data_IF_428229965100
#
_entry.id   IF_428229965100
#
_cell.length_a   1.000
_cell.length_b   1.000
_cell.length_c   1.000
_cell.angle_alpha   90.00
_cell.angle_beta   90.00
_cell.angle_gamma   90.00
#
_symmetry.space_group_name_H-M   'P 1'
#
loop_
_entity.id
_entity.type
_entity.pdbx_description
1 polymer ?
#
# COMPACT_ATOMS: atom_id res chain seq x y z
N UNK A 1 -5.04 23.19 -30.23
CA UNK A 1 -4.74 22.70 -28.91
C UNK A 1 -4.02 21.08 -29.67
N UNK A 2 -3.02 20.72 -29.46
CA UNK A 2 -2.50 19.13 -29.97
C UNK A 2 -3.54 18.00 -28.54
N UNK A 3 -4.06 17.33 -28.92
CA UNK A 3 -4.02 16.01 -28.12
C UNK A 3 -3.01 15.62 -27.58
N UNK A 4 -2.32 15.31 -26.28
CA UNK A 4 -1.73 14.21 -26.06
C UNK A 4 -1.93 12.86 -26.69
N UNK A 5 -0.77 12.41 -27.88
CA UNK A 5 -0.12 10.90 -28.00
C UNK A 5 -0.43 10.02 -27.44
N UNK A 6 -1.08 8.90 -28.61
CA UNK A 6 -1.71 7.90 -27.62
C UNK A 6 -0.79 7.23 -26.88
N UNK A 7 -1.30 6.93 -25.61
CA UNK A 7 -0.67 6.08 -24.25
C UNK A 7 0.69 5.49 -24.52
N UNK A 8 1.65 6.32 -23.96
CA UNK A 8 2.76 6.09 -23.58
C UNK A 8 3.18 5.12 -22.68
N UNK A 9 3.70 4.06 -22.23
CA UNK A 9 3.76 2.86 -21.25
C UNK A 9 4.41 4.08 -20.21
N UNK A 10 3.70 3.55 -18.99
CA UNK A 10 4.12 4.99 -17.83
C UNK A 10 5.70 4.43 -17.83
N UNK A 11 6.63 5.73 -17.04
CA UNK A 11 7.96 5.39 -16.80
C UNK A 11 8.28 4.81 -16.11
N UNK A 12 9.45 3.85 -15.96
CA UNK A 12 9.97 3.16 -14.62
C UNK A 12 10.21 4.41 -13.64
N UNK A 13 9.88 4.07 -12.06
CA UNK A 13 9.94 4.74 -11.28
C UNK A 13 11.09 4.32 -10.39
N UNK A 14 11.98 4.43 -9.59
CA UNK A 14 13.11 3.84 -9.17
C UNK A 14 12.15 3.48 -7.70
N UNK A 15 12.67 2.77 -6.67
CA UNK A 15 12.55 2.67 -5.47
C UNK A 15 13.46 3.91 -4.53
N UNK A 16 12.48 4.70 -3.88
CA UNK A 16 12.73 5.88 -3.30
C UNK A 16 13.86 5.88 -2.06
N UNK A 17 14.89 6.33 -1.93
CA UNK A 17 15.62 6.22 -0.62
C UNK A 17 14.91 6.37 0.81
N UNK A 18 15.27 5.76 1.81
CA UNK A 18 14.71 5.19 2.91
C UNK A 18 14.26 3.91 3.28
N UNK A 19 13.63 3.84 5.08
CA UNK A 19 13.36 3.02 5.02
C UNK A 19 11.52 2.85 5.09
N UNK A 20 10.84 3.80 4.86
CA UNK A 20 9.54 4.03 5.38
C UNK A 20 8.22 4.52 4.39
N UNK A 21 7.60 3.57 3.97
CA UNK A 21 6.84 4.03 2.96
C UNK A 21 5.70 5.57 3.36
N UNK A 22 5.88 6.78 3.44
CA UNK A 22 5.92 7.74 3.38
C UNK A 22 4.61 8.32 2.68
N UNK A 23 3.53 9.55 2.83
CA UNK A 23 2.85 9.92 2.25
C UNK A 23 3.89 10.84 0.91
N UNK A 24 4.56 11.25 1.44
CA UNK A 24 5.95 11.91 0.69
C UNK A 24 6.79 11.23 0.24
N UNK A 25 7.14 10.69 0.24
CA UNK A 25 7.92 9.61 -0.62
C UNK A 25 7.07 9.40 -1.57
N UNK A 26 6.22 8.68 -1.90
CA UNK A 26 5.13 7.94 -3.03
C UNK A 26 4.90 9.72 -3.78
N UNK A 27 5.11 11.21 -3.26
CA UNK A 27 4.64 12.02 -3.54
C UNK A 27 6.07 12.17 -4.71
N UNK A 28 7.02 12.74 -4.28
CA UNK A 28 8.25 12.79 -4.32
C UNK A 28 8.62 11.75 -5.46
N UNK A 29 8.25 10.86 -5.57
CA UNK A 29 8.65 9.63 -6.55
C UNK A 29 8.25 9.59 -7.65
N UNK A 30 6.65 10.10 -7.67
CA UNK A 30 6.31 10.31 -8.91
C UNK A 30 5.66 11.41 -9.11
N UNK A 31 6.18 12.65 -8.84
CA UNK A 31 6.16 14.07 -9.09
C UNK A 31 7.11 13.74 -10.93
N UNK A 32 6.29 13.14 -11.53
CA UNK A 32 7.25 13.41 -13.13
C UNK A 32 6.14 13.97 -13.60
N UNK A 33 6.23 14.75 -14.83
CA UNK A 33 5.30 15.58 -16.04
C UNK A 33 4.82 14.42 -16.73
N UNK A 34 4.64 13.03 -16.63
CA UNK A 34 3.92 11.73 -17.24
C UNK A 34 2.65 11.95 -16.16
N UNK A 35 2.77 11.85 -14.68
CA UNK A 35 1.67 11.80 -13.95
C UNK A 35 0.67 13.01 -13.40
N UNK A 36 1.19 14.54 -13.55
CA UNK A 36 0.95 15.86 -13.59
C UNK A 36 0.23 15.51 -14.95
N UNK A 37 0.48 15.11 -16.04
CA UNK A 37 -0.59 15.24 -17.35
C UNK A 37 -1.91 14.50 -17.21
N UNK A 38 -1.65 13.43 -15.78
CA UNK A 38 -3.22 12.33 -15.78
C UNK A 38 -3.60 12.70 -14.76
N UNK A 39 -3.60 14.07 -14.03
CA UNK A 39 -4.30 14.50 -12.95
C UNK A 39 -3.89 14.27 -11.93
N UNK A 40 -2.53 13.46 -11.43
CA UNK A 40 -1.86 13.47 -10.07
C UNK A 40 -1.94 14.38 -8.84
N UNK A 41 -1.89 15.75 -9.33
CA UNK A 41 -2.37 16.64 -8.43
C UNK A 41 -3.41 16.80 -8.44
N UNK A 42 -4.82 16.32 -8.94
CA UNK A 42 -6.18 16.07 -8.69
C UNK A 42 -6.47 14.91 -7.95
N UNK A 43 -5.69 14.03 -7.74
CA UNK A 43 -5.96 13.30 -6.49
C UNK A 43 -5.41 14.05 -5.26
N UNK A 44 -6.39 14.34 -4.45
CA UNK A 44 -6.07 15.62 -4.01
C UNK A 44 -5.31 15.13 -2.61
N UNK A 45 -5.21 13.77 -2.20
CA UNK A 45 -4.36 13.65 -1.48
C UNK A 45 -3.55 11.80 -1.82
N UNK A 46 -2.34 11.72 -1.67
CA UNK A 46 -1.53 10.22 -1.22
C UNK A 46 -2.46 9.11 -0.61
N UNK A 47 -3.13 9.83 0.35
CA UNK A 47 -3.36 9.04 1.32
C UNK A 47 -4.57 7.89 0.37
N UNK A 48 -5.74 8.38 0.11
CA UNK A 48 -6.93 7.40 -0.77
C UNK A 48 -6.27 6.62 -1.72
N UNK A 49 -5.00 6.62 -2.24
CA UNK A 49 -4.27 5.56 -2.97
C UNK A 49 -3.59 4.40 -2.28
N UNK A 50 -2.57 5.21 -1.48
CA UNK A 50 -2.05 4.19 -0.23
C UNK A 50 -2.81 3.46 0.62
N UNK A 51 -4.01 3.65 0.46
CA UNK A 51 -5.45 2.64 1.79
C UNK A 51 -5.48 2.22 0.35
N UNK A 52 -6.01 2.15 -0.26
CA UNK A 52 -7.14 0.80 -1.54
C UNK A 52 -5.74 -0.05 -1.83
N UNK A 53 -4.55 0.43 -2.14
CA UNK A 53 -3.04 -0.85 -2.38
C UNK A 53 -2.71 -1.08 -1.07
N UNK A 54 -3.05 -0.34 0.07
CA UNK A 54 -2.82 -1.38 1.28
C UNK A 54 -3.90 -2.26 1.81
N UNK A 55 -5.13 -1.99 1.41
CA UNK A 55 -6.46 -2.78 1.17
C UNK A 55 -6.45 -4.21 0.75
N UNK A 56 -5.84 -3.64 -0.88
CA UNK A 56 -5.95 -4.81 -1.46
C UNK A 56 -4.65 -5.79 -1.67
N UNK A 57 -3.42 -5.23 -0.82
CA UNK A 57 -2.44 -6.21 -0.52
C UNK A 57 -2.65 -7.12 0.38
N UNK A 58 -3.10 -6.15 1.81
CA UNK A 58 -4.07 -7.32 2.73
C UNK A 58 -4.69 -8.48 2.56
N UNK A 59 -5.76 -8.07 1.61
CA UNK A 59 -6.71 -9.29 1.14
C UNK A 59 -5.92 -9.84 0.36
N UNK A 60 -4.95 -9.48 -0.27
CA UNK A 60 -4.27 -10.59 -1.39
C UNK A 60 -3.08 -12.07 0.07
N UNK A 61 -2.59 -11.28 0.99
CA UNK A 61 -1.86 -12.13 1.93
C UNK A 61 -3.06 -12.71 2.44
N UNK A 62 -3.91 -12.30 2.63
CA UNK A 62 -5.01 -13.33 3.48
C UNK A 62 -5.58 -14.62 2.43
N UNK A 63 -5.90 -13.99 1.60
CA UNK A 63 -5.99 -14.86 0.38
C UNK A 63 -4.94 -16.26 -0.03
N UNK A 64 -3.68 -15.77 -0.22
CA UNK A 64 -2.63 -16.55 0.03
C UNK A 64 -2.24 -17.27 0.50
N UNK A 65 -2.92 -17.26 1.98
CA UNK A 65 -2.44 -17.67 3.00
C UNK A 65 -0.74 -17.59 3.47
N UNK A 66 -0.38 -16.67 3.17
CA UNK A 66 1.28 -16.29 3.29
C UNK A 66 1.24 -15.55 4.59
N UNK A 67 -0.18 -15.20 5.64
CA UNK A 67 -0.32 -15.17 6.57
C UNK A 67 -0.15 -16.01 7.90
N UNK A 68 -0.38 -17.08 7.19
CA UNK A 68 -0.74 -18.43 7.72
C UNK A 68 0.12 -19.04 7.93
N UNK A 69 1.09 -19.09 6.73
CA UNK A 69 2.70 -19.57 6.62
C UNK A 69 3.62 -18.65 7.47
N UNK A 70 3.57 -17.84 7.98
CA UNK A 70 4.17 -16.99 9.13
C UNK A 70 5.18 -17.32 10.23
N UNK A 71 4.49 -18.66 10.51
CA UNK A 71 5.36 -19.23 11.95
C UNK A 71 6.62 -19.55 11.36
N UNK A 72 6.71 -19.48 10.01
CA UNK A 72 8.18 -20.35 9.54
C UNK A 72 9.05 -19.00 9.25
N UNK A 73 8.59 -18.24 8.77
CA UNK A 73 9.35 -16.66 8.31
C UNK A 73 8.82 -15.45 9.02
N UNK A 74 10.34 -14.70 9.65
CA UNK A 74 10.18 -13.38 9.88
C UNK A 74 9.82 -12.52 9.65
N UNK A 75 10.49 -12.47 7.78
CA UNK A 75 9.70 -11.65 7.24
C UNK A 75 9.14 -11.77 5.43
N UNK A 76 8.05 -11.01 5.34
CA UNK A 76 7.62 -11.48 4.08
C UNK A 76 9.09 -11.77 2.47
N UNK A 77 9.95 -10.74 2.98
CA UNK A 77 11.41 -10.64 2.07
C UNK A 77 12.06 -12.23 2.12
N UNK A 78 11.86 -12.88 3.03
CA UNK A 78 12.34 -14.38 2.80
C UNK A 78 11.38 -15.59 2.46
N UNK A 79 10.35 -14.94 1.94
CA UNK A 79 9.52 -15.94 0.98
C UNK A 79 10.22 -16.11 -0.49
N UNK A 80 10.15 -17.06 -0.95
CA UNK A 80 10.29 -17.49 -2.54
C UNK A 80 10.18 -16.52 -3.61
N UNK A 81 11.28 -16.22 -4.32
CA UNK A 81 9.80 -15.17 -5.41
C UNK A 81 9.09 -15.61 -6.23
N UNK A 82 9.07 -16.84 -6.11
CA UNK A 82 7.38 -17.56 -6.83
C UNK A 82 6.05 -16.80 -5.86
N UNK A 83 6.50 -16.89 -4.79
CA UNK A 83 5.48 -16.74 -3.82
C UNK A 83 4.99 -15.83 -3.81
N UNK A 84 5.96 -14.45 -3.92
CA UNK A 84 6.23 -12.96 -4.21
C UNK A 84 5.01 -12.62 -5.18
N UNK A 85 5.51 -13.21 -6.42
CA UNK A 85 4.75 -13.60 -7.39
C UNK A 85 3.24 -13.33 -7.36
N UNK A 86 3.22 -15.00 -6.89
CA UNK A 86 1.49 -15.23 -6.79
C UNK A 86 0.48 -13.56 -6.29
N UNK A 87 1.26 -14.24 -5.30
CA UNK A 87 0.48 -12.96 -4.04
C UNK A 87 0.60 -11.39 -5.07
N UNK A 88 1.21 -10.93 -5.44
CA UNK A 88 1.84 -10.24 -5.90
C UNK A 88 0.54 -10.30 -7.13
N UNK A 89 -0.14 -11.30 -8.42
CA UNK A 89 -1.33 -11.35 -9.11
C UNK A 89 -2.10 -11.72 -8.72
N UNK A 90 -2.23 -11.83 -7.35
CA UNK A 90 -3.44 -11.50 -6.63
C UNK A 90 -3.96 -10.28 -6.01
N UNK A 91 -3.21 -9.42 -5.82
CA UNK A 91 -3.10 -8.50 -5.23
C UNK A 91 -3.36 -7.29 -6.90
N UNK A 92 -3.20 -7.83 -7.66
CA UNK A 92 -3.38 -6.55 -9.00
C UNK A 92 -5.08 -7.28 -9.66
N UNK A 93 -5.30 -8.72 -9.05
CA UNK A 93 -6.90 -8.84 -9.71
C UNK A 93 -8.10 -8.26 -8.95
N UNK A 94 -7.27 -7.84 -7.52
CA UNK A 94 -8.19 -6.91 -6.51
C UNK A 94 -8.23 -5.72 -6.96
N UNK A 95 -7.31 -4.96 -7.04
CA UNK A 95 -7.21 -3.75 -7.30
C UNK A 95 -7.57 -3.47 -8.64
N UNK A 96 -7.71 -4.31 -9.77
CA UNK A 96 -8.72 -4.30 -10.49
C UNK A 96 -10.24 -4.27 -10.54
N UNK A 97 -10.47 -5.23 -9.37
CA UNK A 97 -11.75 -5.36 -8.89
C UNK A 97 -12.40 -4.03 -7.96
N UNK A 98 -11.63 -3.29 -7.35
CA UNK A 98 -11.96 -2.68 -6.42
C UNK A 98 -12.49 -1.40 -7.16
N UNK A 99 -13.95 -1.19 -6.35
CA UNK A 99 -14.73 -0.24 -7.00
C UNK A 99 -14.12 1.29 -7.00
N UNK A 100 -13.25 1.95 -8.12
CA UNK A 100 -13.22 2.91 -7.76
C UNK A 100 -12.97 4.18 -9.78
N UNK A 101 -13.32 5.46 -9.32
CA UNK A 101 -13.38 5.94 -10.42
C UNK A 101 -12.03 5.56 -11.55
N UNK A 102 -12.55 6.02 -12.35
CA UNK A 102 -11.84 5.09 -13.96
C UNK A 102 -10.48 6.22 -14.31
N UNK A 103 -10.55 7.07 -13.81
CA UNK A 103 -9.41 8.40 -13.56
C UNK A 103 -8.52 7.71 -12.74
N UNK A 104 -8.82 7.81 -11.78
CA UNK A 104 -7.95 6.84 -10.53
C UNK A 104 -8.14 5.15 -10.87
N UNK A 105 -8.56 4.85 -11.16
CA UNK A 105 -8.04 2.86 -11.65
C UNK A 105 -6.88 3.02 -12.55
N UNK A 106 -6.98 3.83 -13.73
CA UNK A 106 -6.34 4.05 -14.65
C UNK A 106 -4.63 4.73 -13.88
N UNK A 107 -4.54 5.72 -13.30
CA UNK A 107 -3.36 6.29 -12.58
C UNK A 107 -2.79 5.17 -11.26
N UNK A 108 -3.96 4.64 -10.80
CA UNK A 108 -3.33 3.32 -9.62
C UNK A 108 -2.55 2.02 -10.65
N UNK A 109 -3.07 1.53 -11.40
CA UNK A 109 -2.16 0.66 -12.76
C UNK A 109 -1.30 1.43 -13.39
N UNK A 110 -0.77 2.54 -13.50
CA UNK A 110 0.25 3.14 -14.20
C UNK A 110 1.34 3.31 -12.80
N UNK A 111 0.81 3.72 -11.77
CA UNK A 111 2.26 3.86 -10.58
C UNK A 111 2.69 1.95 -10.27
N UNK A 112 1.62 0.96 -10.41
CA UNK A 112 1.89 -0.29 -10.21
C UNK A 112 3.10 -0.89 -11.47
N UNK A 113 2.62 -0.49 -12.40
CA UNK A 113 3.63 -0.65 -13.70
C UNK A 113 4.80 0.37 -13.48
N UNK A 114 4.88 1.13 -13.10
CA UNK A 114 6.03 1.92 -13.07
C UNK A 114 6.60 1.64 -12.22
N UNK A 115 6.43 0.78 -10.97
CA UNK A 115 6.76 0.32 -9.33
C UNK A 115 7.30 -0.81 -9.90
N UNK A 116 6.77 -1.30 -11.15
CA UNK A 116 7.33 -2.88 -11.89
C UNK A 116 8.45 -2.22 -12.20
N UNK A 117 10.17 -2.65 -12.02
CA UNK A 117 11.28 -1.91 -12.48
C UNK A 117 11.71 -2.86 -13.89
N UNK A 118 10.78 -2.93 -15.13
CA UNK A 118 10.47 -2.59 -16.28
C UNK A 118 10.94 -4.58 -16.56
N UNK A 119 10.77 -5.30 -15.96
CA UNK A 119 10.65 -6.89 -15.87
C UNK A 119 12.20 -7.38 -16.00
N UNK A 120 13.04 -6.84 -15.20
CA UNK A 120 14.27 -7.39 -14.53
C UNK A 120 13.83 -8.46 -13.17
N UNK A 121 13.41 -9.22 -13.85
CA UNK A 121 13.23 -10.61 -13.06
C UNK A 121 14.53 -11.20 -12.25
N UNK A 122 14.43 -11.18 -11.09
CA UNK A 122 15.68 -11.61 -10.46
C UNK A 122 15.96 -10.25 -9.70
N UNK A 123 15.91 -8.71 -10.31
CA UNK A 123 16.52 -8.20 -9.12
C UNK A 123 15.27 -7.97 -7.88
N UNK A 124 16.16 -7.51 -6.99
CA UNK A 124 15.33 -7.42 -5.19
C UNK A 124 14.27 -6.82 -5.21
N UNK A 125 14.42 -5.60 -5.82
CA UNK A 125 13.27 -4.69 -6.21
C UNK A 125 11.80 -4.59 -7.35
N UNK A 126 12.14 -5.29 -8.24
CA UNK A 126 11.36 -5.47 -9.54
C UNK A 126 9.43 -5.33 -9.02
N UNK A 127 9.40 -5.37 -7.63
CA UNK A 127 8.21 -4.53 -6.99
C UNK A 127 7.92 -4.02 -5.91
N UNK A 128 9.02 -3.20 -5.79
CA UNK A 128 9.29 -2.07 -4.59
C UNK A 128 7.78 -1.69 -3.99
N UNK A 129 7.38 -0.74 -4.32
CA UNK A 129 6.24 -0.61 -4.24
C UNK A 129 5.24 -1.40 -3.39
N UNK A 130 4.73 -2.63 -3.84
CA UNK A 130 4.26 -3.75 -3.35
C UNK A 130 5.08 -4.34 -2.26
N UNK A 131 6.21 -4.54 -2.21
CA UNK A 131 6.92 -5.20 -1.07
C UNK A 131 6.86 -4.00 0.21
N UNK A 132 7.40 -2.80 -0.10
CA UNK A 132 7.27 -2.08 0.89
C UNK A 132 5.76 -1.58 1.43
N UNK A 133 4.69 -1.52 0.91
CA UNK A 133 3.37 -1.80 1.30
C UNK A 133 3.09 -2.85 2.44
N UNK A 134 3.72 -3.99 1.91
CA UNK A 134 3.59 -5.67 2.67
C UNK A 134 4.51 -5.10 3.77
N UNK A 135 5.68 -4.86 3.53
CA UNK A 135 6.55 -4.43 5.01
C UNK A 135 5.60 -3.12 6.25
N UNK A 136 5.30 -2.22 5.21
CA UNK A 136 4.16 -1.36 6.40
C UNK A 136 2.96 -1.83 7.39
N UNK A 137 2.29 -2.86 6.37
CA UNK A 137 1.28 -3.68 7.38
C UNK A 137 2.22 -5.09 8.21
N UNK A 138 3.08 -5.20 8.49
CA UNK A 138 3.91 -6.42 9.18
C UNK A 138 4.45 -5.41 10.24
N UNK A 139 5.15 -4.01 9.91
CA UNK A 139 5.37 -3.49 10.41
C UNK A 139 3.81 -2.90 11.77
N UNK A 140 2.78 -3.08 11.34
CA UNK A 140 1.38 -2.03 12.41
C UNK A 140 1.50 -3.36 13.00
N UNK A 141 1.24 -4.98 12.51
CA UNK A 141 0.69 -5.93 12.93
C UNK A 141 1.60 -6.17 13.91
N UNK A 142 3.20 -6.46 14.26
CA UNK A 142 4.07 -6.61 15.07
C UNK A 142 4.10 -5.43 16.27
N UNK A 143 3.93 -4.21 15.97
CA UNK A 143 3.71 -3.20 16.78
C UNK A 143 2.12 -3.26 17.59
N UNK A 144 1.27 -4.11 17.04
CA UNK A 144 -0.21 -4.30 17.37
C UNK A 144 0.44 -5.41 18.22
N UNK A 145 0.70 -6.45 18.50
CA UNK A 145 1.06 -7.91 19.16
C UNK A 145 2.34 -7.26 20.48
N UNK A 146 3.17 -6.49 20.45
CA UNK A 146 3.75 -5.76 21.37
C UNK A 146 3.19 -5.00 22.02
N UNK A 147 2.25 -4.36 21.43
CA UNK A 147 0.97 -3.63 23.03
C UNK A 147 0.60 -4.45 22.87
N UNK A 148 -0.33 -5.20 22.89
CA UNK A 148 -1.08 -6.69 23.37
C UNK A 148 -0.50 -7.44 24.30
N UNK A 149 0.64 -8.04 24.00
CA UNK A 149 1.64 -8.25 25.15
C UNK A 149 2.11 -7.53 26.22
N UNK A 150 2.36 -6.15 25.89
CA UNK A 150 2.41 -5.08 27.18
C UNK A 150 1.67 -5.13 27.89
N UNK A 151 -0.24 -4.86 27.66
CA UNK A 151 -1.12 -4.64 28.32
C UNK A 151 -1.06 -6.42 28.88
N UNK A 152 -0.93 -7.26 28.41
CA UNK A 152 -1.05 -8.33 29.22
C UNK A 152 -0.17 -9.17 30.22
N UNK A 153 0.98 -8.31 30.15
CA UNK A 153 1.90 -7.95 31.54
C UNK A 153 1.37 -7.17 32.34
N UNK A 154 0.22 -5.81 32.25
CA UNK A 154 0.12 -4.55 32.68
C UNK A 154 1.40 -3.58 33.31
N UNK A 155 2.52 -3.56 32.57
CA UNK A 155 2.62 -2.41 32.17
C UNK A 155 2.21 -1.35 31.79
N UNK A 156 1.85 -0.51 32.90
CA UNK A 156 0.92 0.78 32.44
C UNK A 156 1.73 1.96 32.45
N UNK A 157 3.13 1.70 31.57
CA UNK A 157 3.79 2.82 31.59
C UNK A 157 3.81 4.00 30.35
N UNK A 158 3.60 5.08 30.89
CA UNK A 158 2.99 6.21 30.03
C UNK A 158 3.75 6.09 29.01
N UNK A 159 2.44 6.55 27.71
CA UNK A 159 3.38 6.43 26.58
C UNK A 159 4.44 7.80 25.94
N UNK A 160 5.74 7.57 25.27
CA UNK A 160 6.81 8.81 25.09
C UNK A 160 6.24 9.98 24.00
N UNK A 161 5.51 11.17 24.66
CA UNK A 161 4.82 12.01 23.81
C UNK A 161 5.28 12.47 22.53
N UNK A 162 6.63 11.86 22.09
CA UNK A 162 6.62 12.22 20.96
C UNK A 162 6.40 11.24 19.57
N UNK A 163 5.59 10.45 20.27
CA UNK A 163 4.88 9.70 18.77
C UNK A 163 3.61 10.17 18.77
N UNK A 164 2.83 11.18 19.69
CA UNK A 164 1.50 11.48 19.15
C UNK A 164 1.57 12.70 18.19
N UNK A 165 2.19 13.17 17.19
CA UNK A 165 2.34 13.87 16.29
C UNK A 165 2.35 12.91 14.80
N UNK A 166 2.69 11.72 14.90
CA UNK A 166 2.12 10.89 13.83
C UNK A 166 0.80 10.18 13.93
N UNK A 167 -0.34 10.40 14.92
CA UNK A 167 -0.91 9.74 15.20
C UNK A 167 -2.41 10.11 14.42
N UNK A 168 -1.86 10.72 12.89
CA UNK A 168 -3.17 10.85 12.25
C UNK A 168 -2.67 9.52 10.82
N UNK A 169 -2.26 8.23 11.10
CA UNK A 169 -2.06 7.82 10.58
C UNK A 169 -3.02 6.73 10.67
N UNK A 170 -4.20 6.39 10.32
CA UNK A 170 -5.29 5.76 10.44
C UNK A 170 -5.17 4.07 10.93
N UNK A 171 -5.38 3.40 12.34
CA UNK A 171 -5.35 2.18 12.57
C UNK A 171 -5.74 1.54 10.94
N UNK A 172 -5.15 0.06 11.01
CA UNK A 172 -5.83 -0.92 9.95
C UNK A 172 -6.91 -1.14 9.93
N UNK A 173 -7.43 -1.32 11.58
CA UNK A 173 -8.90 -1.69 12.10
C UNK A 173 -9.79 -0.53 11.60
N UNK A 174 -9.33 0.59 11.73
CA UNK A 174 -10.28 1.66 11.40
C UNK A 174 -10.67 2.14 10.13
N UNK A 175 -9.47 1.35 9.43
CA UNK A 175 -10.30 1.60 8.23
C UNK A 175 -10.84 0.42 7.36
N UNK A 176 -10.69 -0.69 7.48
CA UNK A 176 -11.50 -1.85 7.44
C UNK A 176 -12.68 -2.10 8.14
N UNK A 177 -12.87 -1.28 9.44
CA UNK A 177 -14.64 -1.32 9.48
C UNK A 177 -15.50 -0.23 9.04
N UNK A 178 -15.13 0.80 8.18
CA UNK A 178 -15.59 1.75 7.63
C UNK A 178 -17.04 1.54 6.62
N UNK A 179 -17.52 0.80 6.72
CA UNK A 179 -18.89 0.54 6.44
C UNK A 179 -19.65 -0.45 6.70
N UNK A 180 -20.63 0.25 7.77
CA UNK A 180 -22.04 0.10 8.07
C UNK A 180 -22.19 1.20 8.92
N UNK A 181 -22.14 2.47 8.86
CA UNK A 181 -23.30 3.18 9.17
C UNK A 181 -23.57 4.44 7.83
N UNK A 182 -24.73 4.50 7.58
CA UNK A 182 -25.49 5.22 7.20
C UNK A 182 -26.76 5.00 5.90
N UNK A 183 -27.94 5.53 6.96
CA UNK A 183 -29.25 5.13 5.90
C UNK A 183 -30.78 4.97 6.43
N UNK A 184 -30.89 5.15 7.91
CA UNK A 184 -31.99 5.21 7.95
C UNK A 184 -32.28 6.40 8.45
N UNK A 185 -32.49 7.73 8.04
CA UNK A 185 -33.43 9.12 8.35
C UNK A 185 -34.90 8.70 8.25
N UNK A 186 -35.88 9.43 9.15
CA UNK A 186 -37.35 9.21 9.78
C UNK A 186 -37.54 10.12 8.71
N UNK A 187 -38.75 9.24 7.91
CA UNK A 187 -39.99 10.02 7.77
C UNK A 187 -41.60 9.58 8.67
#
# INVERSE_FOLDING_TARGET
MAEPAPASAPPAVPKPEGHSLTNKAIQDAFDLPYYQARGWESITRVSPLVRVIRKCAHEALVETQIMELRPQFDHFSDLVDKDIEATYEVFLRKIKAHPMDSQFSTLITDILLSSENLGKKGTRDHLWLFKWVIYGIEQAQQQKKRREQRKARGDDSLEPEVEKRERKGLSILDLVNTNDDQGHVER
#
